data_IF_472327627485
#
_entry.id   IF_472327627485
#
_cell.length_a   1.000
_cell.length_b   1.000
_cell.length_c   1.000
_cell.angle_alpha   90.00
_cell.angle_beta   90.00
_cell.angle_gamma   90.00
#
_symmetry.space_group_name_H-M   'P 1'
#
loop_
_entity.id
_entity.type
_entity.pdbx_description
1 polymer ?
#
# COMPACT_ATOMS: atom_id res chain seq x y z
N UNK A 1 13.12 26.83 -7.63
CA UNK A 1 13.99 25.68 -6.73
C UNK A 1 13.82 24.53 -6.92
N UNK A 2 12.93 23.98 -6.88
CA UNK A 2 12.87 22.37 -6.89
C UNK A 2 12.50 22.01 -8.33
N UNK A 3 11.87 22.59 -9.18
CA UNK A 3 12.04 22.09 -10.73
C UNK A 3 13.20 21.93 -11.18
N UNK A 4 14.13 23.04 -11.24
CA UNK A 4 15.74 23.06 -11.71
C UNK A 4 16.05 21.96 -11.46
N UNK A 5 16.32 21.60 -10.51
CA UNK A 5 16.84 20.35 -9.45
C UNK A 5 16.18 19.26 -9.99
N UNK A 6 15.03 18.78 -10.21
CA UNK A 6 14.53 17.91 -11.11
C UNK A 6 15.18 17.09 -11.98
N UNK A 7 14.84 18.67 -12.92
CA UNK A 7 15.10 18.49 -14.88
C UNK A 7 16.35 17.87 -14.85
N UNK A 8 17.96 18.84 -13.98
CA UNK A 8 18.76 18.00 -13.72
C UNK A 8 19.66 16.62 -13.55
N UNK A 9 18.76 16.29 -13.02
CA UNK A 9 18.63 14.27 -12.33
C UNK A 9 18.20 13.40 -13.31
N UNK A 10 16.82 14.27 -14.15
CA UNK A 10 16.34 12.47 -15.00
C UNK A 10 17.39 12.33 -16.07
N UNK A 11 18.14 13.37 -16.31
CA UNK A 11 18.95 13.09 -17.66
C UNK A 11 20.19 11.53 -17.22
N UNK A 12 20.23 11.27 -15.80
CA UNK A 12 21.21 10.28 -15.46
C UNK A 12 20.77 8.89 -14.99
N UNK A 13 19.36 8.45 -15.37
CA UNK A 13 18.70 7.48 -15.34
C UNK A 13 18.20 6.84 -16.63
N UNK A 14 18.75 5.42 -17.21
CA UNK A 14 18.51 4.87 -18.54
C UNK A 14 17.01 4.51 -18.74
N UNK A 15 16.41 5.90 -18.93
CA UNK A 15 14.95 5.73 -19.12
C UNK A 15 14.71 5.87 -20.59
N UNK A 16 14.34 4.19 -21.26
CA UNK A 16 14.52 4.37 -23.05
C UNK A 16 13.65 5.83 -23.43
N UNK A 17 14.21 6.67 -24.30
CA UNK A 17 13.61 7.57 -25.15
C UNK A 17 12.54 8.64 -24.56
N UNK A 18 12.75 9.77 -23.58
CA UNK A 18 12.47 10.62 -23.82
C UNK A 18 12.17 11.06 -25.19
N UNK A 19 10.63 11.42 -25.72
CA UNK A 19 10.64 11.84 -26.80
C UNK A 19 10.69 13.38 -26.29
N UNK A 20 11.50 14.31 -26.22
CA UNK A 20 11.44 16.23 -26.05
C UNK A 20 10.85 16.56 -27.44
N UNK A 21 9.44 16.75 -27.52
CA UNK A 21 9.00 17.81 -28.31
C UNK A 21 7.32 17.83 -27.98
N UNK A 22 6.68 18.44 -27.12
CA UNK A 22 5.83 19.01 -26.78
C UNK A 22 5.77 21.11 -26.57
N UNK A 23 5.54 21.61 -27.45
CA UNK A 23 5.97 23.37 -27.35
C UNK A 23 5.45 24.14 -25.78
N UNK A 24 4.88 23.30 -24.79
CA UNK A 24 4.26 23.92 -23.95
C UNK A 24 5.28 23.12 -22.62
N UNK A 25 6.08 24.33 -21.98
CA UNK A 25 6.97 23.89 -21.15
C UNK A 25 6.30 23.09 -19.85
N UNK A 26 5.60 22.39 -20.03
CA UNK A 26 5.36 20.89 -19.02
C UNK A 26 5.13 19.90 -19.14
N UNK A 27 6.30 19.47 -18.43
CA UNK A 27 6.78 17.99 -18.22
C UNK A 27 5.57 17.20 -17.51
N UNK A 28 4.52 16.36 -18.61
CA UNK A 28 3.77 16.05 -18.63
C UNK A 28 3.95 14.75 -17.61
N UNK A 29 3.30 15.21 -16.48
CA UNK A 29 3.06 14.15 -15.34
C UNK A 29 1.92 13.88 -15.73
N UNK A 30 1.64 12.05 -15.75
CA UNK A 30 0.58 11.38 -15.94
C UNK A 30 -0.01 11.04 -14.60
N UNK A 31 -0.90 11.58 -14.27
CA UNK A 31 -1.54 11.95 -12.78
C UNK A 31 -1.77 10.06 -12.22
N UNK A 32 -2.17 9.17 -13.04
CA UNK A 32 -2.10 7.47 -12.98
C UNK A 32 -0.88 6.76 -12.76
N UNK A 33 0.43 7.53 -12.63
CA UNK A 33 1.61 6.66 -12.04
C UNK A 33 2.49 7.98 -11.37
N UNK A 34 1.82 9.27 -10.73
CA UNK A 34 2.47 10.25 -10.59
C UNK A 34 1.83 9.78 -8.86
N UNK A 35 3.01 9.68 -8.02
CA UNK A 35 2.61 9.68 -6.75
C UNK A 35 3.21 11.26 -5.80
N UNK A 36 2.25 11.80 -4.74
CA UNK A 36 2.29 12.37 -4.02
C UNK A 36 2.92 12.28 -2.88
N UNK A 37 4.78 13.30 -2.52
CA UNK A 37 5.40 13.17 -1.10
C UNK A 37 4.98 14.00 -0.35
N UNK A 38 4.65 14.13 0.70
CA UNK A 38 4.39 15.25 1.58
C UNK A 38 5.79 14.90 2.26
N UNK A 39 6.54 16.00 2.77
CA UNK A 39 7.78 16.25 3.06
C UNK A 39 8.18 17.45 4.44
N UNK A 40 8.42 17.40 5.46
CA UNK A 40 8.70 17.84 6.28
C UNK A 40 9.90 19.13 5.76
N UNK A 41 9.03 20.49 6.38
CA UNK A 41 10.08 21.31 5.94
C UNK A 41 11.38 21.91 6.99
N UNK A 42 11.41 21.26 7.99
CA UNK A 42 12.43 21.35 8.79
C UNK A 42 14.26 20.81 8.22
N UNK A 43 13.82 19.45 7.50
CA UNK A 43 14.66 18.33 7.15
C UNK A 43 14.74 18.77 5.37
N UNK A 44 13.91 19.59 4.73
CA UNK A 44 14.63 19.71 3.56
C UNK A 44 15.36 21.05 3.44
N UNK A 45 15.10 21.80 5.29
CA UNK A 45 16.05 23.33 5.20
C UNK A 45 17.19 22.74 5.62
N UNK A 46 17.57 22.11 6.88
CA UNK A 46 18.96 21.57 7.47
C UNK A 46 19.26 20.88 6.31
N UNK A 47 18.66 20.43 5.26
CA UNK A 47 19.73 19.42 4.13
C UNK A 47 19.36 17.90 4.95
N UNK A 48 18.76 17.97 5.63
CA UNK A 48 18.78 15.92 6.13
C UNK A 48 18.02 15.41 5.47
N UNK A 49 17.92 15.04 3.86
CA UNK A 49 17.11 14.72 3.17
C UNK A 49 17.38 12.90 2.62
N UNK A 50 18.62 13.03 2.99
CA UNK A 50 19.00 11.59 2.30
C UNK A 50 18.09 10.32 2.14
N UNK A 51 17.39 10.22 3.61
CA UNK A 51 16.21 9.37 3.56
C UNK A 51 15.00 9.09 2.53
N UNK A 52 14.43 10.82 2.36
CA UNK A 52 13.65 11.36 0.82
C UNK A 52 14.47 11.15 -0.08
N UNK A 53 15.36 11.41 -0.45
CA UNK A 53 16.29 10.69 -1.52
C UNK A 53 15.90 9.70 -2.23
N UNK A 54 16.29 8.73 -1.15
CA UNK A 54 16.39 7.07 -1.09
C UNK A 54 14.96 6.74 -1.65
N UNK A 55 14.27 6.98 -0.78
CA UNK A 55 12.68 6.68 -1.23
C UNK A 55 12.43 7.43 -2.71
N UNK A 56 12.57 8.30 -3.28
CA UNK A 56 12.75 8.91 -4.38
C UNK A 56 12.85 8.09 -5.28
N UNK A 57 14.15 7.79 -5.45
CA UNK A 57 15.10 6.81 -6.26
C UNK A 57 14.27 5.32 -6.13
N UNK A 58 13.71 4.86 -5.58
CA UNK A 58 12.68 3.24 -5.01
C UNK A 58 12.05 3.52 -6.00
N UNK A 59 11.28 4.57 -5.86
CA UNK A 59 9.91 4.51 -6.53
C UNK A 59 10.22 4.77 -7.90
N UNK A 60 11.01 6.02 -8.32
CA UNK A 60 11.59 6.17 -9.79
C UNK A 60 12.08 5.15 -10.82
N UNK A 61 12.39 4.21 -10.26
CA UNK A 61 12.79 2.59 -10.63
C UNK A 61 12.01 2.03 -10.62
N UNK A 62 10.65 2.00 -10.25
CA UNK A 62 9.55 0.71 -10.36
C UNK A 62 9.05 1.72 -11.66
N UNK A 63 9.43 3.08 -12.38
CA UNK A 63 8.36 3.82 -13.22
C UNK A 63 7.79 4.76 -13.31
N UNK A 64 7.51 4.97 -11.46
CA UNK A 64 6.37 6.00 -10.87
C UNK A 64 7.08 7.28 -11.13
N UNK A 65 6.65 8.20 -11.66
CA UNK A 65 7.09 9.80 -11.29
C UNK A 65 6.57 10.43 -9.89
N UNK A 66 7.33 11.43 -9.16
CA UNK A 66 7.07 12.20 -7.95
C UNK A 66 7.19 13.43 -7.95
N UNK A 67 6.01 13.89 -7.36
CA UNK A 67 5.83 15.14 -6.93
C UNK A 67 6.03 15.52 -5.35
N UNK A 68 7.03 16.08 -4.79
CA UNK A 68 7.18 16.52 -3.20
C UNK A 68 6.76 17.43 -3.30
N UNK A 69 6.10 17.86 -2.04
CA UNK A 69 5.25 18.62 -1.65
C UNK A 69 5.64 18.80 0.18
N UNK A 70 6.11 20.28 0.31
CA UNK A 70 6.53 20.32 1.55
C UNK A 70 5.22 20.64 2.39
N UNK A 71 4.76 20.40 3.10
CA UNK A 71 3.87 20.64 4.01
C UNK A 71 4.33 21.81 5.15
N UNK A 72 3.29 22.29 5.66
CA UNK A 72 3.38 23.38 6.76
C UNK A 72 3.01 22.55 7.69
N UNK A 73 3.49 21.55 8.34
CA UNK A 73 3.34 20.66 9.99
C UNK A 73 2.18 20.40 10.43
N UNK A 74 0.70 21.63 10.34
CA UNK A 74 -0.40 21.29 10.79
C UNK A 74 -1.56 21.23 10.16
N UNK A 75 -1.17 21.15 8.24
CA UNK A 75 -2.33 20.98 7.49
C UNK A 75 -1.84 20.76 6.35
N UNK A 76 -1.91 19.57 5.77
CA UNK A 76 -1.09 18.72 4.77
C UNK A 76 -2.03 19.30 3.52
N UNK A 77 -3.94 19.50 3.58
CA UNK A 77 -4.62 20.23 2.56
C UNK A 77 -3.94 21.31 1.70
N UNK A 78 -3.71 22.29 2.83
CA UNK A 78 -2.80 23.26 1.72
C UNK A 78 -1.77 22.88 0.60
N UNK A 79 -0.85 22.10 0.99
CA UNK A 79 0.45 21.23 0.08
C UNK A 79 -0.54 20.54 -1.02
N UNK A 80 -1.23 19.34 -1.04
CA UNK A 80 -2.33 18.74 -1.55
C UNK A 80 -3.18 19.74 -2.63
N UNK A 81 -3.70 20.75 -2.26
CA UNK A 81 -4.61 21.50 -2.78
C UNK A 81 -3.38 22.53 -3.95
N UNK A 82 -2.65 22.63 -3.58
CA UNK A 82 -1.47 23.38 -4.70
C UNK A 82 -0.61 22.66 -5.71
N UNK A 83 -0.36 21.49 -4.77
CA UNK A 83 0.54 20.37 -6.06
C UNK A 83 0.16 19.21 -6.50
N UNK A 84 -0.57 18.52 -5.72
CA UNK A 84 -1.31 17.58 -5.95
C UNK A 84 -3.24 17.59 -6.95
N UNK A 85 -3.91 18.92 -6.88
CA UNK A 85 -4.78 19.05 -7.17
C UNK A 85 -4.74 20.22 -8.54
N UNK A 86 -5.35 19.32 -9.69
CA UNK A 86 -5.38 20.79 -10.92
C UNK A 86 -7.47 21.18 -10.61
N UNK A 87 -7.07 22.23 -10.33
CA UNK A 87 -8.19 23.10 -10.63
C UNK A 87 -8.16 23.66 -11.81
N UNK A 88 -8.99 23.00 -12.78
CA UNK A 88 -8.79 23.29 -14.47
C UNK A 88 -9.26 25.02 -14.31
N UNK A 89 -8.81 25.62 -15.46
CA UNK A 89 -8.07 26.91 -15.60
C UNK A 89 -9.49 28.81 -15.36
N UNK A 90 -10.71 28.07 -14.62
CA UNK A 90 -11.49 28.75 -13.84
C UNK A 90 -11.49 29.82 -12.56
N UNK A 91 -10.00 29.64 -12.71
CA UNK A 91 -9.17 30.97 -11.65
C UNK A 91 -8.11 31.61 -11.69
N UNK A 92 -7.63 31.72 -12.74
CA UNK A 92 -6.63 32.63 -13.54
C UNK A 92 -7.84 33.74 -14.18
N UNK A 93 -9.11 34.00 -14.37
CA UNK A 93 -9.74 35.23 -15.15
C UNK A 93 -9.95 36.03 -13.52
N UNK A 94 -10.53 35.42 -12.61
CA UNK A 94 -10.97 36.22 -11.56
C UNK A 94 -10.08 36.82 -10.50
N UNK A 95 -8.79 36.34 -10.66
CA UNK A 95 -7.36 37.20 -9.61
C UNK A 95 -7.34 38.76 -9.91
N UNK A 96 -7.59 39.04 -11.27
CA UNK A 96 -7.05 40.18 -11.99
C UNK A 96 -8.23 41.72 -11.35
N UNK A 97 -9.13 40.78 -11.14
CA UNK A 97 -10.78 42.07 -10.33
C UNK A 97 -11.02 42.07 -8.91
N UNK A 98 -10.24 42.12 -8.07
CA UNK A 98 -10.50 42.33 -6.40
C UNK A 98 -9.69 43.08 -5.58
N UNK A 99 -9.29 44.35 -6.19
CA UNK A 99 -8.75 45.13 -4.50
C UNK A 99 -9.69 44.91 -3.43
N UNK A 100 -8.86 44.99 -2.23
CA UNK A 100 -9.59 45.02 -0.61
C UNK A 100 -10.90 44.40 -0.34
N UNK A 101 -10.22 43.39 0.61
CA UNK A 101 -10.71 43.26 2.20
C UNK A 101 -9.96 41.97 2.75
N UNK A 102 -9.76 42.24 3.86
CA UNK A 102 -9.15 40.36 4.30
C UNK A 102 -10.75 40.28 5.14
N UNK A 103 -11.02 38.70 3.86
CA UNK A 103 -11.74 37.62 4.78
C UNK A 103 -11.17 36.44 5.26
N UNK A 104 -11.58 36.08 6.79
CA UNK A 104 -10.75 35.08 7.00
C UNK A 104 -11.37 33.45 6.61
N UNK A 105 -10.92 32.59 7.17
CA UNK A 105 -11.11 30.84 6.77
C UNK A 105 -12.73 30.83 7.23
N UNK A 106 -13.50 30.54 6.38
CA UNK A 106 -14.64 29.73 6.85
C UNK A 106 -14.98 28.74 5.37
N UNK A 107 -14.12 28.45 4.12
CA UNK A 107 -14.45 28.26 2.59
C UNK A 107 -14.06 26.83 2.60
N UNK A 108 -13.56 26.01 3.31
CA UNK A 108 -13.20 24.06 2.82
C UNK A 108 -14.16 23.62 2.65
N UNK A 109 -15.50 23.97 2.86
CA UNK A 109 -16.54 23.10 2.30
C UNK A 109 -17.07 23.17 1.27
N UNK A 110 -16.63 24.37 0.01
CA UNK A 110 -16.77 24.07 -1.06
C UNK A 110 -16.10 23.77 -2.08
N UNK A 111 -15.09 22.90 -1.54
CA UNK A 111 -13.59 23.32 -2.11
C UNK A 111 -13.20 21.75 -2.94
N UNK A 112 -14.38 20.54 -2.70
CA UNK A 112 -14.17 19.29 -2.71
C UNK A 112 -15.43 18.79 -3.46
N UNK A 113 -16.59 19.40 -3.70
CA UNK A 113 -17.68 19.38 -4.29
C UNK A 113 -17.43 19.32 -5.97
N UNK A 114 -16.30 20.16 -6.20
CA UNK A 114 -16.66 20.72 -7.55
C UNK A 114 -15.90 19.77 -8.72
N UNK A 115 -17.48 19.42 -9.19
CA UNK A 115 -17.23 17.92 -10.40
C UNK A 115 -15.70 18.03 -11.18
N UNK A 116 -15.09 19.27 -11.22
CA UNK A 116 -14.10 19.11 -11.94
C UNK A 116 -12.60 19.26 -11.44
N UNK A 117 -12.74 18.76 -10.00
CA UNK A 117 -11.31 19.09 -9.27
C UNK A 117 -10.97 17.58 -9.61
N UNK A 118 -9.81 17.55 -10.80
CA UNK A 118 -8.60 16.56 -10.95
C UNK A 118 -7.96 15.83 -9.85
N UNK A 119 -7.19 15.03 -9.32
CA UNK A 119 -5.96 15.18 -8.98
C UNK A 119 -4.51 14.30 -10.12
N UNK A 120 -3.81 15.23 -9.77
CA UNK A 120 -2.31 15.22 -10.50
C UNK A 120 -1.90 13.82 -9.97
N UNK A 121 -2.12 13.02 -9.01
CA UNK A 121 -1.21 12.12 -8.40
C UNK A 121 -2.44 10.73 -8.35
N UNK A 122 -2.03 9.39 -8.47
CA UNK A 122 -2.53 8.31 -7.90
C UNK A 122 -2.55 7.96 -6.39
N UNK A 123 -1.75 8.91 -5.94
CA UNK A 123 -1.83 8.59 -4.36
C UNK A 123 -0.60 9.35 -3.84
N UNK A 124 -1.19 9.78 -2.27
CA UNK A 124 -0.69 10.35 -1.62
C UNK A 124 -0.04 9.23 0.01
N UNK A 125 1.91 9.75 -0.01
CA UNK A 125 2.51 9.08 0.89
C UNK A 125 3.28 10.22 1.77
N UNK A 126 2.64 10.59 3.16
CA UNK A 126 3.42 11.22 3.73
C UNK A 126 4.38 10.85 4.47
N UNK A 127 5.49 11.62 4.64
CA UNK A 127 6.43 11.14 5.28
C UNK A 127 6.66 12.25 6.53
N UNK A 128 5.52 12.59 6.92
CA UNK A 128 5.66 14.03 7.95
C UNK A 128 5.40 13.02 9.65
N UNK A 129 5.15 11.97 9.58
CA UNK A 129 5.38 11.30 10.87
C UNK A 129 4.00 11.65 11.79
N UNK A 130 3.00 12.81 11.30
CA UNK A 130 1.90 13.43 11.85
C UNK A 130 0.87 13.31 11.27
N UNK A 131 0.01 13.64 12.05
CA UNK A 131 -1.49 13.61 11.51
C UNK A 131 -2.16 14.44 10.08
N UNK A 132 -2.86 14.21 9.32
CA UNK A 132 -2.91 14.50 8.39
C UNK A 132 -3.34 16.38 8.45
N UNK A 133 -4.16 16.49 9.04
CA UNK A 133 -5.04 18.02 9.49
C UNK A 133 -4.93 17.98 10.76
N UNK A 134 -3.93 18.82 11.63
CA UNK A 134 -3.46 19.33 12.81
C UNK A 134 -2.02 18.60 13.11
N UNK A 135 -1.76 19.12 14.32
CA UNK A 135 -0.18 18.28 15.28
C UNK A 135 -1.05 17.11 16.31
N UNK A 136 -0.42 16.45 16.82
CA UNK A 136 -0.20 15.27 17.31
C UNK A 136 -1.08 15.23 18.42
N UNK A 137 -1.47 16.59 19.12
CA UNK A 137 -2.06 17.03 20.36
C UNK A 137 -3.32 17.24 19.95
N UNK A 138 -3.47 17.46 18.64
CA UNK A 138 -5.00 18.78 18.40
C UNK A 138 -4.94 18.13 16.89
N UNK A 139 -5.04 16.79 16.57
CA UNK A 139 -5.66 16.20 15.48
C UNK A 139 -7.17 16.49 15.08
N UNK A 140 -7.68 16.57 13.61
CA UNK A 140 -8.74 17.08 13.52
C UNK A 140 -8.98 15.67 12.24
N UNK A 141 -9.36 14.72 12.46
CA UNK A 141 -9.29 13.68 11.48
C UNK A 141 -10.88 13.93 11.28
N UNK A 142 -11.48 14.19 11.35
CA UNK A 142 -13.12 14.15 10.73
C UNK A 142 -12.74 15.42 9.38
N UNK A 143 -12.17 16.13 9.51
CA UNK A 143 -11.40 17.31 8.31
C UNK A 143 -10.54 16.74 7.50
N UNK A 144 -9.65 15.60 7.92
CA UNK A 144 -8.84 15.02 7.51
C UNK A 144 -9.35 13.59 6.53
N UNK A 145 -10.50 12.81 7.31
CA UNK A 145 -11.42 11.90 6.25
C UNK A 145 -12.43 12.74 5.49
N UNK A 146 -13.05 13.43 5.71
CA UNK A 146 -13.64 14.47 4.46
C UNK A 146 -13.00 15.34 3.31
N UNK A 147 -11.87 15.50 3.71
CA UNK A 147 -10.74 15.98 2.41
C UNK A 147 -10.32 14.73 1.07
N UNK A 148 -10.14 13.70 2.54
CA UNK A 148 -9.32 12.16 1.81
C UNK A 148 -10.36 11.72 0.71
N UNK A 149 -11.96 11.62 1.37
CA UNK A 149 -12.46 10.94 1.04
C UNK A 149 -13.01 11.49 -0.63
N UNK A 150 -13.02 13.13 -0.42
CA UNK A 150 -13.34 13.90 -2.05
C UNK A 150 -12.15 13.52 -2.63
N UNK A 151 -11.07 13.49 -2.36
CA UNK A 151 -9.59 13.43 -3.47
C UNK A 151 -10.02 11.69 -3.88
N UNK A 152 -10.60 10.79 -3.17
CA UNK A 152 -10.83 9.19 -3.57
C UNK A 152 -9.54 8.70 -4.05
N UNK A 153 -8.08 9.06 -3.54
CA UNK A 153 -7.07 8.11 -4.06
C UNK A 153 -6.51 7.81 -2.72
N UNK A 154 -5.76 6.39 -2.56
CA UNK A 154 -4.82 5.82 -1.47
C UNK A 154 -4.11 6.85 -1.15
N UNK A 155 -3.86 6.59 0.69
CA UNK A 155 -3.33 7.70 1.34
C UNK A 155 -1.96 6.95 2.41
N UNK A 156 -1.29 6.84 2.57
CA UNK A 156 -0.17 6.25 3.39
C UNK A 156 0.49 7.02 4.47
N UNK A 157 1.22 6.55 5.35
CA UNK A 157 2.09 7.04 6.26
C UNK A 157 3.08 6.24 6.56
N UNK A 158 4.36 6.38 5.68
CA UNK A 158 5.39 5.79 6.15
C UNK A 158 6.13 6.39 7.49
N UNK A 159 6.93 5.71 8.17
CA UNK A 159 7.67 5.96 9.16
C UNK A 159 8.72 6.65 9.17
N UNK A 160 9.51 7.29 9.59
CA UNK A 160 11.15 7.98 9.52
C UNK A 160 11.40 7.51 11.38
N UNK A 161 12.27 6.87 11.37
CA UNK A 161 13.09 6.72 12.68
C UNK A 161 13.76 7.87 12.85
N UNK A 162 13.01 8.79 14.10
CA UNK A 162 13.40 10.11 14.18
C UNK A 162 13.91 10.36 15.72
N UNK A 163 13.17 9.15 16.57
CA UNK A 163 13.63 9.43 17.99
C UNK A 163 13.92 8.18 18.28
N UNK A 164 14.26 7.08 17.42
CA UNK A 164 15.18 5.96 18.05
C UNK A 164 16.38 5.68 16.77
N UNK A 165 17.24 5.02 16.74
CA UNK A 165 18.27 4.64 15.54
C UNK A 165 17.69 3.66 14.93
N UNK A 166 18.24 3.80 13.75
CA UNK A 166 18.15 2.53 13.12
C UNK A 166 18.68 0.87 13.47
N UNK A 167 19.81 1.05 14.23
CA UNK A 167 20.33 -0.31 14.99
C UNK A 167 19.41 -0.82 16.08
N UNK A 168 19.23 0.28 17.04
CA UNK A 168 17.93 -0.08 17.92
C UNK A 168 16.88 -0.68 17.46
N UNK A 169 16.21 0.19 16.55
CA UNK A 169 14.65 -0.69 15.92
C UNK A 169 15.36 -2.14 15.21
N UNK A 170 16.10 -2.43 14.59
CA UNK A 170 16.59 -3.70 14.33
C UNK A 170 16.56 -4.62 15.19
N UNK A 171 17.05 -4.37 16.42
CA UNK A 171 17.63 -5.27 17.41
C UNK A 171 16.40 -5.28 18.30
N UNK A 172 15.66 -4.24 18.39
CA UNK A 172 14.18 -4.66 18.98
C UNK A 172 12.80 -5.44 18.71
N UNK A 173 12.67 -6.70 20.03
CA UNK A 173 11.86 -7.39 19.54
C UNK A 173 10.11 -6.96 19.30
N UNK A 174 10.02 -5.90 19.45
CA UNK A 174 8.93 -4.63 19.47
C UNK A 174 8.87 -3.51 18.06
N UNK A 175 9.99 -3.59 17.62
CA UNK A 175 10.21 -2.75 16.38
C UNK A 175 10.27 -1.48 16.96
N UNK A 176 9.10 -0.61 16.85
CA UNK A 176 8.80 0.68 17.13
C UNK A 176 8.82 1.17 18.11
N UNK A 177 9.39 2.10 19.09
CA UNK A 177 9.00 2.52 20.67
C UNK A 177 7.59 2.92 20.72
N UNK A 178 7.08 3.18 21.80
CA UNK A 178 5.24 3.43 22.03
C UNK A 178 5.37 4.81 21.46
N UNK A 179 6.48 5.61 21.90
CA UNK A 179 6.25 6.99 21.12
C UNK A 179 6.00 7.72 19.56
N UNK A 180 7.03 6.88 19.09
CA UNK A 180 6.80 6.86 17.55
C UNK A 180 5.62 5.98 17.62
N UNK A 181 4.90 5.03 17.88
CA UNK A 181 3.92 4.07 17.53
C UNK A 181 2.99 4.72 17.44
N UNK A 182 2.44 5.61 18.94
CA UNK A 182 1.40 6.29 18.87
C UNK A 182 1.49 7.33 18.00
N UNK A 183 2.73 8.09 17.72
CA UNK A 183 2.83 9.07 17.01
C UNK A 183 2.66 9.43 15.52
N UNK A 184 3.38 7.90 14.75
CA UNK A 184 3.86 7.87 13.59
C UNK A 184 2.89 6.65 12.71
N UNK A 185 1.68 5.81 13.82
CA UNK A 185 0.94 4.75 13.49
C UNK A 185 -0.26 4.90 13.60
N UNK A 186 -0.71 5.41 15.06
CA UNK A 186 -1.89 5.30 15.49
C UNK A 186 -2.58 6.45 15.50
N UNK A 187 -1.92 7.97 15.25
CA UNK A 187 -2.83 8.61 14.84
C UNK A 187 -3.00 9.32 13.41
N UNK A 188 -2.10 8.68 12.42
CA UNK A 188 -1.98 8.67 10.79
C UNK A 188 -3.00 7.30 10.44
N UNK A 189 -3.35 6.42 11.63
CA UNK A 189 -4.43 5.05 10.89
C UNK A 189 -5.92 6.27 11.32
N UNK A 190 -6.41 7.08 12.59
CA UNK A 190 -7.21 7.25 12.42
C UNK A 190 -7.91 8.30 11.25
N UNK A 191 -6.67 8.98 10.77
CA UNK A 191 -6.52 9.81 9.91
C UNK A 191 -6.81 9.26 8.22
N UNK A 192 -6.92 7.58 8.21
CA UNK A 192 -7.26 6.98 8.06
C UNK A 192 -6.02 6.54 6.57
N UNK A 193 -4.66 6.62 7.11
CA UNK A 193 -3.37 6.57 6.60
C UNK A 193 -3.56 4.79 6.65
N UNK A 194 -2.85 4.23 5.77
CA UNK A 194 -2.60 2.98 5.79
C UNK A 194 -1.23 2.69 5.29
N UNK A 195 -0.76 1.29 5.65
CA UNK A 195 0.69 0.56 5.44
C UNK A 195 1.76 1.33 5.83
N UNK A 196 1.81 1.25 7.61
CA UNK A 196 2.94 2.27 8.70
C UNK A 196 4.12 1.62 8.32
N UNK A 197 5.23 2.01 7.29
CA UNK A 197 5.80 1.14 6.75
C UNK A 197 7.86 1.76 7.39
N UNK A 198 8.76 1.59 7.69
CA UNK A 198 9.81 2.16 8.09
C UNK A 198 10.59 2.63 6.81
N UNK A 199 10.95 3.28 6.04
CA UNK A 199 12.02 3.22 5.17
C UNK A 199 13.31 4.20 4.99
N UNK A 200 13.43 4.57 6.78
CA UNK A 200 14.66 5.44 6.65
C UNK A 200 14.75 5.59 7.93
N UNK A 201 15.89 6.41 8.63
CA UNK A 201 16.53 6.59 10.05
C UNK A 201 17.55 7.49 10.08
N UNK A 202 17.56 7.57 11.32
CA UNK A 202 19.68 8.08 11.86
C UNK A 202 19.83 6.40 12.17
N UNK A 203 21.19 6.23 11.72
CA UNK A 203 21.91 5.32 12.12
C UNK A 203 22.90 5.70 13.57
N UNK A 204 23.26 4.59 14.24
CA UNK A 204 23.57 5.07 15.26
C UNK A 204 24.99 5.58 15.52
N UNK A 205 25.57 5.22 14.35
CA UNK A 205 27.06 6.43 14.22
C UNK A 205 26.98 7.50 13.26
N UNK A 206 25.34 7.89 12.77
CA UNK A 206 25.23 8.65 11.65
C UNK A 206 24.32 9.77 12.27
N UNK A 207 24.85 11.61 11.38
CA UNK A 207 24.36 12.41 12.42
C UNK A 207 23.31 12.94 11.07
N UNK A 208 22.93 12.08 10.28
CA UNK A 208 21.64 12.63 9.24
C UNK A 208 20.65 11.02 9.27
N UNK A 209 19.88 11.26 8.51
CA UNK A 209 19.01 10.20 8.14
C UNK A 209 19.56 9.26 7.11
N UNK A 210 19.32 8.15 7.50
CA UNK A 210 19.43 7.33 5.89
C UNK A 210 18.34 6.58 5.28
N UNK A 211 18.45 6.07 3.97
CA UNK A 211 17.19 5.52 3.57
C UNK A 211 17.99 3.77 4.22
N UNK A 212 16.66 2.83 4.35
CA UNK A 212 16.95 1.67 4.56
C UNK A 212 16.30 1.12 3.05
N UNK A 213 17.66 0.83 2.23
CA UNK A 213 17.29 0.76 0.64
C UNK A 213 16.00 -0.39 0.56
N UNK A 214 16.79 -1.98 0.94
CA UNK A 214 15.72 -2.71 0.90
C UNK A 214 14.18 -2.64 0.92
N UNK A 215 13.94 -1.71 2.24
CA UNK A 215 12.68 -1.08 2.51
C UNK A 215 11.86 -0.25 1.61
N UNK A 216 12.67 0.83 0.75
CA UNK A 216 12.28 1.86 -0.15
C UNK A 216 12.35 0.98 -1.24
N UNK A 217 12.68 0.25 -1.49
CA UNK A 217 12.35 -0.94 -2.58
C UNK A 217 10.84 -1.52 -2.46
N UNK A 218 10.79 -1.91 -1.41
CA UNK A 218 9.48 -2.46 -0.76
C UNK A 218 8.20 -1.59 -1.22
N UNK A 219 8.45 -0.51 -0.50
CA UNK A 219 7.49 0.72 -0.63
C UNK A 219 7.49 1.02 -2.09
N UNK A 220 8.26 0.97 -2.74
CA UNK A 220 8.47 1.54 -4.03
C UNK A 220 7.12 0.27 -4.82
N UNK A 221 7.59 -0.96 -5.01
CA UNK A 221 6.89 -1.95 -5.51
C UNK A 221 5.74 -2.14 -4.81
N UNK A 222 4.84 -1.70 -3.43
CA UNK A 222 3.85 -2.01 -3.15
C UNK A 222 3.03 -0.31 -4.23
N UNK A 223 3.39 0.64 -3.93
CA UNK A 223 2.94 1.84 -4.59
C UNK A 223 2.61 1.11 -6.05
N UNK A 224 3.82 0.37 -6.73
CA UNK A 224 3.65 0.26 -8.06
C UNK A 224 2.64 -0.74 -8.55
N UNK A 225 2.44 -1.64 -7.13
CA UNK A 225 0.88 -2.82 -7.19
C UNK A 225 -0.28 -2.06 -7.15
N UNK A 226 -0.63 -1.13 -6.24
CA UNK A 226 -1.82 0.02 -6.00
C UNK A 226 -1.87 0.24 -7.72
N UNK A 227 -0.49 1.37 -7.83
CA UNK A 227 -0.93 1.90 -9.47
C UNK A 227 -1.48 1.01 -10.34
N UNK A 228 -1.14 -0.46 -10.48
CA UNK A 228 -1.52 -1.36 -11.22
C UNK A 228 -3.00 -1.88 -10.93
N UNK A 229 -3.29 -1.77 -9.39
CA UNK A 229 -4.87 -2.60 -9.18
C UNK A 229 -5.60 -0.99 -9.64
N UNK A 230 -5.01 0.67 -9.63
CA UNK A 230 -6.00 1.77 -10.05
C UNK A 230 -6.38 1.58 -11.71
N UNK A 231 -5.25 1.00 -12.42
CA UNK A 231 -5.19 1.15 -13.66
C UNK A 231 -6.05 0.24 -14.73
N UNK A 232 -5.62 -1.38 -14.07
CA UNK A 232 -5.79 -2.28 -14.54
C UNK A 232 -7.54 -2.37 -15.05
N UNK A 233 -7.78 -3.34 -16.13
CA UNK A 233 -9.10 -3.81 -16.67
C UNK A 233 -9.52 -4.51 -15.27
N UNK A 234 -11.00 -4.33 -15.09
CA UNK A 234 -11.61 -5.09 -13.97
C UNK A 234 -11.26 -6.72 -14.26
N UNK A 235 -11.51 -7.14 -15.46
CA UNK A 235 -12.07 -8.47 -16.25
C UNK A 235 -9.81 -9.26 -15.92
N UNK A 236 -9.08 -7.98 -15.94
CA UNK A 236 -8.03 -8.97 -15.97
C UNK A 236 -7.36 -8.75 -14.61
N UNK A 237 -7.52 -8.21 -13.40
CA UNK A 237 -7.44 -8.44 -11.96
C UNK A 237 -7.74 -9.84 -11.78
N UNK A 238 -6.35 -9.62 -11.11
CA UNK A 238 -6.28 -11.58 -10.66
C UNK A 238 -6.61 -11.64 -8.29
N UNK A 239 -7.51 -12.08 -7.82
CA UNK A 239 -7.82 -11.88 -6.52
C UNK A 239 -7.46 -13.12 -5.82
N UNK A 240 -6.82 -13.24 -4.87
CA UNK A 240 -6.93 -14.26 -3.73
C UNK A 240 -7.44 -13.90 -2.47
N UNK A 241 -8.97 -14.67 -2.30
CA UNK A 241 -9.49 -14.69 -0.85
C UNK A 241 -8.87 -15.62 -0.52
N UNK A 242 -8.44 -15.53 0.95
CA UNK A 242 -7.50 -16.72 1.73
C UNK A 242 -8.38 -16.62 2.91
N UNK A 243 -9.45 -17.66 3.37
CA UNK A 243 -9.89 -18.77 4.47
C UNK A 243 -9.50 -19.13 5.26
N UNK A 244 -9.68 -18.60 6.54
CA UNK A 244 -9.10 -19.40 7.81
C UNK A 244 -9.80 -20.67 8.39
N UNK A 245 -8.69 -21.33 8.84
CA UNK A 245 -9.37 -22.65 9.01
C UNK A 245 -9.07 -22.74 10.62
N UNK A 246 -9.58 -22.49 11.51
CA UNK A 246 -9.23 -22.34 12.81
C UNK A 246 -10.67 -22.24 13.96
N UNK A 247 -10.79 -23.18 14.54
CA UNK A 247 -10.02 -24.44 14.98
C UNK A 247 -9.65 -25.53 14.32
N UNK A 248 -8.47 -25.90 13.99
CA UNK A 248 -8.15 -26.86 13.08
C UNK A 248 -8.97 -28.17 13.38
N UNK A 249 -8.93 -29.49 12.46
CA UNK A 249 -9.53 -30.73 12.86
C UNK A 249 -10.96 -30.87 13.10
N UNK A 250 -11.69 -29.79 13.22
CA UNK A 250 -13.58 -29.84 13.59
C UNK A 250 -14.40 -30.07 12.74
N UNK A 251 -13.45 -29.53 11.14
CA UNK A 251 -14.67 -29.71 10.02
C UNK A 251 -15.15 -28.12 9.48
N UNK A 252 -14.38 -27.42 10.30
CA UNK A 252 -14.99 -25.78 10.47
C UNK A 252 -14.14 -25.00 9.57
N UNK A 253 -13.74 -25.25 8.55
CA UNK A 253 -13.56 -24.69 7.10
C UNK A 253 -14.26 -23.02 7.13
N UNK A 254 -13.92 -22.26 7.17
CA UNK A 254 -14.45 -20.76 7.32
C UNK A 254 -15.68 -20.51 8.94
N UNK A 255 -14.99 -20.80 9.94
CA UNK A 255 -15.10 -20.08 11.38
C UNK A 255 -14.40 -18.86 11.66
N UNK A 256 -15.07 -17.85 11.12
CA UNK A 256 -14.86 -16.69 11.81
C UNK A 256 -15.92 -16.64 12.82
N UNK A 257 -15.79 -15.74 13.76
CA UNK A 257 -17.05 -15.15 14.64
C UNK A 257 -17.90 -14.64 14.35
N UNK A 258 -19.11 -14.52 14.62
CA UNK A 258 -20.19 -14.06 13.86
C UNK A 258 -20.29 -13.99 12.47
N UNK A 259 -19.93 -14.95 11.88
CA UNK A 259 -19.76 -14.37 10.10
C UNK A 259 -19.91 -16.42 9.52
N UNK A 260 -21.11 -15.93 9.12
CA UNK A 260 -21.21 -17.04 7.63
C UNK A 260 -20.00 -16.78 6.42
N UNK A 261 -19.26 -17.54 6.50
CA UNK A 261 -17.69 -17.24 5.95
C UNK A 261 -18.00 -17.42 4.16
N UNK A 262 -18.76 -18.75 4.22
CA UNK A 262 -18.98 -19.67 2.99
C UNK A 262 -20.13 -18.47 2.24
N UNK A 263 -20.81 -18.50 2.35
CA UNK A 263 -22.38 -17.56 2.26
C UNK A 263 -21.82 -16.18 2.08
N UNK A 264 -20.83 -15.35 2.53
CA UNK A 264 -20.39 -13.91 2.77
C UNK A 264 -19.42 -13.90 0.98
N UNK A 265 -18.34 -15.80 0.89
CA UNK A 265 -17.77 -15.26 0.46
C UNK A 265 -18.37 -15.52 -1.45
N UNK A 266 -19.59 -16.36 -1.28
CA UNK A 266 -20.31 -16.31 -2.42
C UNK A 266 -21.01 -14.99 -2.98
N UNK A 267 -21.35 -14.20 -1.98
CA UNK A 267 -21.89 -12.64 -2.10
C UNK A 267 -20.97 -12.18 -2.76
N UNK A 268 -19.53 -12.13 -2.23
CA UNK A 268 -18.84 -11.26 -2.53
C UNK A 268 -18.59 -11.76 -4.18
N UNK A 269 -18.39 -13.14 -4.95
CA UNK A 269 -17.86 -13.32 -5.48
C UNK A 269 -18.92 -12.57 -6.68
N UNK A 270 -20.53 -12.74 -6.05
CA UNK A 270 -21.53 -12.31 -6.81
C UNK A 270 -21.41 -10.88 -7.40
N UNK A 271 -20.90 -10.12 -6.13
CA UNK A 271 -20.67 -8.58 -6.43
C UNK A 271 -19.74 -8.42 -7.38
N UNK A 272 -18.13 -9.66 -7.36
CA UNK A 272 -17.90 -9.10 -7.93
C UNK A 272 -17.91 -9.25 -9.74
N UNK A 273 -18.88 -10.18 -10.15
CA UNK A 273 -18.87 -10.74 -11.51
C UNK A 273 -19.81 -9.41 -12.01
N UNK A 274 -20.66 -9.23 -10.93
CA UNK A 274 -21.37 -7.93 -11.47
C UNK A 274 -21.02 -6.71 -11.47
N UNK A 275 -19.84 -6.18 -10.84
CA UNK A 275 -18.87 -5.00 -11.40
C UNK A 275 -17.64 -5.23 -12.16
N UNK A 276 -17.66 -6.89 -13.14
CA UNK A 276 -17.22 -7.16 -14.58
C UNK A 276 -16.25 -7.42 -13.82
N UNK A 277 -15.81 -8.46 -13.06
CA UNK A 277 -14.56 -8.96 -12.84
C UNK A 277 -14.66 -10.19 -13.31
N UNK A 278 -13.59 -10.91 -13.70
CA UNK A 278 -13.43 -12.66 -14.48
C UNK A 278 -13.60 -13.39 -13.33
N UNK A 279 -15.05 -13.80 -12.60
CA UNK A 279 -15.35 -15.23 -12.00
C UNK A 279 -16.21 -16.02 -12.40
N UNK A 280 -15.99 -17.59 -11.91
CA UNK A 280 -17.27 -18.17 -12.37
C UNK A 280 -17.78 -18.15 -10.65
N UNK A 281 -19.11 -18.30 -10.59
CA UNK A 281 -19.99 -18.49 -9.73
C UNK A 281 -19.93 -19.88 -9.37
N UNK A 282 -20.18 -20.44 -8.45
CA UNK A 282 -20.83 -21.56 -8.14
C UNK A 282 -22.38 -21.46 -7.62
N UNK A 283 -22.57 -23.18 -8.08
CA UNK A 283 -24.45 -22.71 -8.49
C UNK A 283 -25.23 -22.59 -6.74
N UNK A 284 -24.86 -22.44 -5.39
CA UNK A 284 -25.10 -22.36 -5.05
C UNK A 284 -23.55 -22.72 -3.23
N UNK A 285 -23.82 -22.03 -2.10
CA UNK A 285 -23.15 -21.58 -1.14
C UNK A 285 -22.55 -23.11 -0.83
N UNK A 286 -23.41 -24.31 -1.15
CA UNK A 286 -23.36 -25.78 -0.91
C UNK A 286 -22.53 -26.16 -2.09
N UNK A 287 -22.93 -26.20 -3.33
CA UNK A 287 -21.72 -26.36 -4.62
C UNK A 287 -20.32 -25.56 -4.00
N UNK A 288 -20.34 -24.67 -3.33
CA UNK A 288 -18.89 -23.70 -3.55
C UNK A 288 -18.24 -24.62 -2.14
N UNK A 289 -18.95 -24.80 -0.91
CA UNK A 289 -18.77 -25.92 0.25
C UNK A 289 -18.09 -27.27 -0.77
N UNK A 290 -18.98 -27.99 -1.30
CA UNK A 290 -18.19 -29.30 -1.93
C UNK A 290 -17.01 -28.91 -2.96
N UNK A 291 -16.87 -27.99 -3.37
CA UNK A 291 -15.73 -27.46 -4.59
C UNK A 291 -14.65 -27.53 -4.12
N UNK A 292 -14.76 -27.04 -2.60
CA UNK A 292 -13.39 -26.38 -1.55
C UNK A 292 -12.96 -27.65 -0.89
N UNK A 293 -13.95 -28.83 -0.46
CA UNK A 293 -14.01 -29.54 0.70
C UNK A 293 -13.20 -31.00 0.06
N UNK A 294 -14.12 -30.90 -1.07
CA UNK A 294 -14.19 -32.11 -2.04
C UNK A 294 -12.60 -32.42 -2.88
N UNK A 295 -12.56 -33.07 -4.00
CA UNK A 295 -11.71 -32.81 -4.90
C UNK A 295 -10.72 -34.18 -4.26
N UNK A 296 -9.17 -33.49 -4.62
CA UNK A 296 -8.13 -34.39 -4.20
C UNK A 296 -8.03 -34.16 -2.72
N UNK A 297 -8.88 -34.06 -2.13
CA UNK A 297 -8.86 -33.60 -0.50
C UNK A 297 -8.85 -35.11 0.27
N UNK A 298 -9.35 -35.79 -0.33
CA UNK A 298 -9.02 -37.28 0.23
C UNK A 298 -8.23 -38.32 -0.04
N UNK A 299 -7.58 -38.17 -1.15
CA UNK A 299 -6.24 -38.50 -1.95
C UNK A 299 -4.97 -38.37 -1.44
N UNK A 300 -5.28 -36.82 -0.92
CA UNK A 300 -3.76 -36.48 -0.64
C UNK A 300 -3.73 -36.69 1.28
N UNK A 301 -5.01 -36.68 2.02
CA UNK A 301 -4.85 -36.46 3.18
C UNK A 301 -5.38 -34.93 3.30
N UNK A 302 -5.24 -34.12 2.73
CA UNK A 302 -5.59 -32.57 2.82
C UNK A 302 -6.76 -32.52 3.28
N UNK A 303 -6.57 -31.45 3.90
CA UNK A 303 -8.23 -30.55 4.72
C UNK A 303 -8.97 -29.95 3.80
N UNK A 304 -8.68 -29.59 2.77
CA UNK A 304 -9.76 -28.76 1.06
C UNK A 304 -8.45 -28.94 -0.03
N UNK A 305 -9.50 -29.23 -1.08
CA UNK A 305 -8.95 -29.34 -2.45
C UNK A 305 -8.03 -28.88 -2.74
N UNK A 306 -6.97 -29.58 -2.95
CA UNK A 306 -5.22 -29.68 -3.49
C UNK A 306 -5.58 -28.36 -4.76
N UNK A 307 -5.36 -27.21 -5.22
CA UNK A 307 -5.22 -26.38 -5.90
C UNK A 307 -4.04 -26.40 -6.97
N UNK A 308 -3.07 -26.23 -6.44
CA UNK A 308 -1.39 -26.71 -6.82
C UNK A 308 -0.20 -27.48 -5.93
N UNK A 309 0.48 -28.19 -6.76
CA UNK A 309 1.73 -28.88 -5.86
C UNK A 309 2.84 -28.27 -5.94
N UNK A 310 3.96 -28.05 -5.21
CA UNK A 310 4.63 -26.86 -5.35
C UNK A 310 6.06 -28.11 -5.10
N UNK A 311 6.84 -28.21 -5.96
CA UNK A 311 7.97 -28.87 -5.67
C UNK A 311 8.81 -28.07 -4.73
N UNK A 312 9.83 -28.92 -4.40
CA UNK A 312 10.87 -28.20 -3.21
C UNK A 312 11.63 -27.28 -3.95
N UNK A 313 11.93 -27.13 -4.84
CA UNK A 313 13.04 -26.40 -5.98
C UNK A 313 12.36 -25.26 -6.47
N UNK A 314 11.02 -25.25 -7.07
CA UNK A 314 10.51 -24.21 -7.29
C UNK A 314 10.04 -22.96 -6.36
N UNK A 315 10.01 -24.09 -4.57
CA UNK A 315 9.83 -23.51 -3.24
C UNK A 315 11.03 -22.45 -2.66
N UNK A 316 12.24 -23.38 -3.17
CA UNK A 316 13.33 -22.53 -2.70
C UNK A 316 13.41 -21.63 -3.74
N UNK A 317 13.38 -21.59 -4.74
CA UNK A 317 13.44 -20.48 -5.49
C UNK A 317 12.33 -19.26 -5.53
N UNK A 318 11.63 -19.41 -4.96
CA UNK A 318 10.64 -18.10 -4.97
C UNK A 318 10.44 -17.71 -3.09
N UNK A 319 11.14 -18.42 -2.32
CA UNK A 319 11.16 -18.44 -1.01
C UNK A 319 12.83 -17.90 -0.27
N UNK A 320 12.93 -16.57 -0.27
CA UNK A 320 14.42 -16.29 -0.26
C UNK A 320 14.91 -16.21 1.30
N UNK A 321 13.86 -16.92 2.14
CA UNK A 321 13.71 -17.32 3.74
C UNK A 321 13.54 -18.47 3.80
N UNK A 322 13.82 -19.52 3.12
CA UNK A 322 13.42 -20.51 3.47
C UNK A 322 14.18 -21.12 4.53
N UNK A 323 15.76 -21.11 4.50
CA UNK A 323 16.94 -21.29 5.49
C UNK A 323 16.26 -21.03 7.32
N UNK A 324 15.36 -20.03 6.99
CA UNK A 324 14.59 -19.32 8.62
C UNK A 324 13.84 -20.63 8.72
N UNK A 325 13.03 -20.67 7.69
CA UNK A 325 11.49 -21.46 8.19
C UNK A 325 12.14 -22.66 8.22
N UNK A 326 13.10 -23.71 7.29
CA UNK A 326 13.73 -25.15 7.83
C UNK A 326 14.24 -25.56 8.96
N UNK A 327 15.10 -23.79 10.15
CA UNK A 327 15.81 -23.92 11.05
C UNK A 327 14.67 -24.66 12.08
N UNK A 328 13.30 -24.38 12.00
CA UNK A 328 12.39 -24.29 12.69
C UNK A 328 11.10 -25.46 12.61
N UNK A 329 11.11 -26.25 11.25
CA UNK A 329 10.13 -26.92 10.93
C UNK A 329 11.30 -27.86 9.97
N UNK A 330 11.97 -27.87 9.96
CA UNK A 330 13.26 -29.06 9.20
C UNK A 330 13.02 -29.05 8.04
N UNK A 331 13.59 -29.58 6.70
CA UNK A 331 14.09 -29.46 5.28
C UNK A 331 12.40 -29.29 4.48
N UNK A 332 12.58 -28.63 3.35
CA UNK A 332 11.25 -28.69 2.65
C UNK A 332 11.11 -30.16 1.59
N UNK A 333 9.92 -30.44 1.75
CA UNK A 333 8.19 -30.23 1.80
C UNK A 333 8.34 -29.96 3.47
N UNK A 334 8.54 -30.28 4.20
CA UNK A 334 7.83 -30.96 5.60
C UNK A 334 6.92 -31.74 6.23
N UNK A 335 6.29 -31.54 7.14
CA UNK A 335 5.36 -32.84 7.13
C UNK A 335 3.80 -32.26 7.13
N UNK A 336 3.70 -30.62 7.74
CA UNK A 336 2.35 -30.11 7.23
C UNK A 336 1.67 -29.70 5.59
N UNK A 337 0.85 -29.99 5.43
CA UNK A 337 0.30 -29.56 3.81
C UNK A 337 1.47 -30.30 2.89
N UNK A 338 1.83 -31.75 3.41
CA UNK A 338 3.03 -31.96 1.96
C UNK A 338 2.44 -33.23 1.57
N UNK A 339 2.48 -34.08 0.41
CA UNK A 339 2.27 -35.01 -0.19
C UNK A 339 3.09 -35.62 -1.59
N UNK A 340 3.80 -36.85 -1.05
CA UNK A 340 4.69 -37.34 -1.94
C UNK A 340 5.78 -36.39 -2.30
N UNK A 341 6.70 -35.42 -1.59
CA UNK A 341 7.66 -34.80 -1.54
C UNK A 341 7.58 -33.37 -2.30
N UNK A 342 5.83 -33.08 -2.15
CA UNK A 342 5.80 -31.83 -2.54
C UNK A 342 5.01 -30.93 -1.55
N UNK A 343 4.93 -29.86 -1.83
CA UNK A 343 4.42 -28.59 -0.84
C UNK A 343 2.55 -28.66 -1.54
N UNK A 344 1.77 -28.94 -1.00
CA UNK A 344 0.25 -28.70 -1.64
C UNK A 344 -0.14 -27.31 -1.03
N UNK A 345 -0.66 -26.58 -1.70
CA UNK A 345 -1.38 -25.22 -1.71
C UNK A 345 -2.96 -25.66 -2.24
N UNK A 346 -3.85 -25.53 -0.85
CA UNK A 346 -5.30 -25.78 -0.85
C UNK A 346 -5.85 -24.88 -1.07
N UNK A 347 -7.09 -25.11 -2.28
CA UNK A 347 -7.77 -24.01 -2.64
C UNK A 347 -8.76 -24.53 -3.55
N UNK A 348 -9.23 -23.42 -4.57
CA UNK A 348 -9.61 -23.55 -5.61
C UNK A 348 -9.45 -22.06 -6.88
N UNK A 349 -9.82 -22.78 -7.64
CA UNK A 349 -9.32 -21.23 -8.84
C UNK A 349 -10.80 -21.45 -9.43
N UNK A 350 -11.59 -20.16 -9.55
CA UNK A 350 -12.18 -19.32 -10.08
C UNK A 350 -12.44 -18.27 -11.41
N UNK A 351 -12.01 -18.83 -12.23
CA UNK A 351 -11.06 -17.81 -13.73
C UNK A 351 -9.79 -17.25 -12.96
N UNK A 352 -10.26 -15.88 -12.74
CA UNK A 352 -9.38 -15.04 -12.15
C UNK A 352 -9.35 -14.28 -10.40
N UNK A 353 -10.68 -15.73 -9.51
CA UNK A 353 -10.80 -15.46 -8.45
C UNK A 353 -9.97 -16.43 -7.91
N UNK A 354 -8.76 -16.34 -7.11
CA UNK A 354 -8.80 -18.04 -6.35
C UNK A 354 -9.10 -17.65 -4.76
N UNK A 355 -9.33 -19.08 -4.45
CA UNK A 355 -9.86 -19.23 -2.88
C UNK A 355 -8.81 -19.67 -2.49
N UNK A 356 -8.13 -19.45 -1.36
CA UNK A 356 -7.43 -20.83 -0.61
C UNK A 356 -7.63 -20.60 0.70
N UNK A 357 -7.00 -21.96 1.24
CA UNK A 357 -7.29 -22.19 2.32
C UNK A 357 -5.68 -22.10 3.10
N UNK A 358 -6.10 -21.24 4.51
CA UNK A 358 -4.52 -20.93 5.04
C UNK A 358 -4.57 -22.58 5.63
N UNK A 359 -3.16 -23.26 5.47
CA UNK A 359 -2.39 -24.18 6.30
C UNK A 359 -2.97 -23.98 8.10
N UNK A 360 -2.77 -24.88 8.59
CA UNK A 360 -2.82 -24.68 10.12
C UNK A 360 -1.68 -24.20 10.54
N UNK A 361 -1.79 -23.40 11.91
CA UNK A 361 -0.73 -21.94 12.43
C UNK A 361 0.26 -22.94 12.72
N UNK A 362 0.21 -24.29 13.18
CA UNK A 362 1.14 -25.18 13.84
C UNK A 362 1.71 -24.77 15.13
N UNK A 363 0.47 -24.38 16.09
CA UNK A 363 0.67 -24.27 17.43
C UNK A 363 1.10 -25.64 18.15
N UNK A 364 0.57 -26.92 17.64
CA UNK A 364 1.37 -28.22 18.08
C UNK A 364 2.49 -28.15 17.52
N UNK A 365 3.35 -27.95 16.88
CA UNK A 365 4.54 -28.28 16.19
C UNK A 365 4.57 -29.13 14.65
N UNK A 366 5.67 -29.95 14.33
CA UNK A 366 5.16 -31.03 13.42
C UNK A 366 5.10 -32.14 14.16
#
# INVERSE_FOLDING_TARGET
GYRRWYSKRSFKSQVSSFKLEDQTGTLGLEPESTIGLLLMRPQIVSNTHKHYDGLIRAIEAEGLSVIPAISTLMDNRQACERFFVDRGEAREGRRQKAGGRKQRATDNRELITDKNTRSRVSQIVSLTGFSFVGGPAMNDSDAAAEYLTGLNIPYRSLVSLDTQTIDSWRESPTGLNPVQTGMQVAIPEIDGATEPFVFGGIPERGVEPAPLWVRCQRVARRLKRWQRLQTSPRSEIKLALVVYCFPPNKGNIGTAADLDVLASVWEVLKSLQNEGYRVRIPESVDALRAMLLGGYAEVAGATANVAYRMDVDEYARLCPFIGDIEAEWGPAPGAINSAGGELLIQGIQLDNVFIGVQPTFGYEGD
#
